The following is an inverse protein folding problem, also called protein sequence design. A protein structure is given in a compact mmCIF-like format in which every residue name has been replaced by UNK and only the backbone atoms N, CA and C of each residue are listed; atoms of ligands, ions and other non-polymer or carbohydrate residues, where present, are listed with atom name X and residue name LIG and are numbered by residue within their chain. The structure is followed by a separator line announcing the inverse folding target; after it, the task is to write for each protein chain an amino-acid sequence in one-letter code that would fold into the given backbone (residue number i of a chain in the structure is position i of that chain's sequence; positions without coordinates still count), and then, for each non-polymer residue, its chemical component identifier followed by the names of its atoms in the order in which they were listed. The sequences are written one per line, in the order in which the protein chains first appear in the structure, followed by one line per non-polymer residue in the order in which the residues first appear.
data_IF_604027763206
#
_entry.id   IF_604027763206
#
_cell.length_a   1.000
_cell.length_b   1.000
_cell.length_c   1.000
_cell.angle_alpha   90.00
_cell.angle_beta   90.00
_cell.angle_gamma   90.00
#
_symmetry.space_group_name_H-M   'P 1'
#
loop_
_entity.id
_entity.type
_entity.pdbx_description
1 polymer ?
#
# COMPACT_ATOMS: atom_id res chain seq x y z
N UNK A 1 -1.15 -17.75 -3.41
CA UNK A 1 -0.27 -18.27 -2.43
C UNK A 1 -0.92 -19.58 -1.61
N UNK A 2 -0.53 -20.53 -1.88
CA UNK A 2 -0.86 -21.98 -1.35
C UNK A 2 -1.02 -21.94 0.20
N UNK A 3 0.33 -21.83 0.87
CA UNK A 3 0.54 -21.66 2.47
C UNK A 3 -0.54 -20.86 2.95
N UNK A 4 -1.20 -21.86 4.02
CA UNK A 4 -2.60 -21.23 4.86
C UNK A 4 -1.33 -20.26 6.07
N UNK A 5 -0.59 -20.34 6.55
CA UNK A 5 0.26 -19.48 7.51
C UNK A 5 0.34 -17.74 6.64
N UNK A 6 0.37 -17.73 5.47
CA UNK A 6 0.18 -16.50 4.87
C UNK A 6 -1.09 -15.65 4.67
N UNK A 7 -2.32 -16.41 5.32
CA UNK A 7 -3.70 -16.04 4.90
C UNK A 7 -3.83 -14.85 5.72
N UNK A 8 -3.13 -14.53 6.88
CA UNK A 8 -3.24 -13.29 7.66
C UNK A 8 -2.71 -12.02 6.84
N UNK A 9 -2.68 -12.20 6.33
CA UNK A 9 -1.98 -10.78 5.64
C UNK A 9 -2.91 -10.67 4.10
N UNK A 10 -3.35 -11.28 3.95
CA UNK A 10 -4.95 -11.01 2.56
C UNK A 10 -5.04 -10.17 2.47
N UNK A 11 -5.75 -9.36 3.64
CA UNK A 11 -6.73 -8.39 3.90
C UNK A 11 -5.81 -6.92 3.26
N UNK A 12 -4.36 -7.23 4.59
CA UNK A 12 -3.45 -6.11 3.75
C UNK A 12 -2.64 -6.46 2.40
N UNK A 13 -2.60 -7.36 1.83
CA UNK A 13 -2.32 -7.44 0.75
C UNK A 13 -3.61 -6.59 -0.63
N UNK A 14 -4.48 -7.04 -0.36
CA UNK A 14 -5.60 -6.30 -1.02
C UNK A 14 -5.95 -5.15 -1.00
N UNK A 15 -5.60 -4.65 -0.04
CA UNK A 15 -5.65 -3.19 0.99
C UNK A 15 -4.52 -2.48 0.43
N UNK A 16 -3.08 -2.92 -0.23
CA UNK A 16 -1.90 -2.05 0.01
C UNK A 16 -2.47 -2.32 -1.75
N UNK A 17 -2.48 -3.11 -2.74
CA UNK A 17 -2.65 -3.08 -4.19
C UNK A 17 -4.38 -2.19 -4.39
N UNK A 18 -5.44 -1.96 -3.74
CA UNK A 18 -5.92 -1.04 -3.75
C UNK A 18 -5.89 0.19 -3.80
N UNK A 19 -5.09 0.51 -2.87
CA UNK A 19 -4.75 1.71 -2.32
C UNK A 19 -3.60 2.60 -3.45
N UNK A 20 -2.95 1.78 -4.13
CA UNK A 20 -1.60 1.85 -4.91
C UNK A 20 -1.76 1.75 -6.53
N UNK A 21 -3.31 0.62 -6.73
CA UNK A 21 -3.73 1.46 -7.80
C UNK A 21 -3.70 2.35 -8.84
N UNK A 22 -3.72 2.33 -10.21
CA UNK A 22 -3.14 3.70 -11.20
C UNK A 22 -2.00 4.25 -10.42
N UNK A 23 -0.70 4.28 -9.65
CA UNK A 23 0.07 5.15 -9.63
C UNK A 23 1.08 4.43 -10.71
N UNK A 24 1.23 3.74 -11.31
CA UNK A 24 1.89 2.79 -12.12
C UNK A 24 2.11 3.54 -13.61
N UNK A 25 0.34 4.58 -13.78
CA UNK A 25 0.17 5.33 -15.06
C UNK A 25 0.93 6.81 -14.97
N UNK A 26 1.40 7.03 -13.93
CA UNK A 26 1.94 8.18 -13.53
C UNK A 26 3.64 8.48 -13.43
N UNK A 27 4.25 7.16 -12.61
CA UNK A 27 5.65 6.60 -12.35
C UNK A 27 5.60 5.28 -12.55
N UNK A 28 5.78 4.54 -12.96
CA UNK A 28 5.75 3.18 -13.65
C UNK A 28 6.19 2.06 -11.97
N UNK A 29 7.47 2.90 -12.09
CA UNK A 29 8.41 1.78 -10.32
C UNK A 29 7.79 1.87 -8.85
N UNK A 30 6.51 2.62 -9.24
CA UNK A 30 5.50 2.79 -8.08
C UNK A 30 4.88 2.01 -7.89
N UNK A 31 4.03 0.96 -8.95
CA UNK A 31 3.22 0.72 -9.06
C UNK A 31 3.35 -0.26 -7.49
N UNK A 32 2.19 -1.58 -7.57
CA UNK A 32 2.40 -2.41 -6.74
C UNK A 32 3.07 -3.59 -7.31
N UNK A 33 4.52 -3.88 -6.26
CA UNK A 33 4.80 -4.89 -6.67
C UNK A 33 5.29 -5.92 -5.84
N UNK A 34 4.75 -7.31 -6.12
CA UNK A 34 4.40 -8.58 -4.97
C UNK A 34 5.67 -9.68 -6.10
N UNK A 35 5.84 -10.16 -5.43
CA UNK A 35 6.58 -11.67 -5.97
C UNK A 35 5.63 -12.87 -5.78
N UNK A 36 5.78 -13.46 -6.60
CA UNK A 36 4.54 -14.87 -6.36
C UNK A 36 5.34 -15.82 -5.52
N UNK A 37 6.77 -15.69 -5.31
CA UNK A 37 7.03 -17.08 -4.85
C UNK A 37 7.44 -16.44 -3.48
N UNK A 38 6.94 -15.91 -3.04
CA UNK A 38 6.59 -15.62 -1.08
C UNK A 38 6.38 -16.96 -0.77
N UNK A 39 7.43 -17.44 0.57
CA UNK A 39 6.89 -18.81 1.03
C UNK A 39 6.49 -18.31 2.34
N UNK A 40 7.43 -17.72 2.74
CA UNK A 40 7.03 -16.81 4.82
C UNK A 40 6.49 -16.24 5.20
N UNK A 41 6.03 -16.06 6.16
CA UNK A 41 5.62 -14.93 7.17
C UNK A 41 6.36 -13.64 7.06
N UNK A 42 7.56 -13.89 7.15
CA UNK A 42 8.67 -12.54 7.06
C UNK A 42 8.47 -12.01 5.39
N UNK A 43 8.96 -12.95 4.71
CA UNK A 43 8.81 -12.60 3.23
C UNK A 43 7.76 -11.69 2.97
N UNK A 44 6.45 -12.13 2.73
CA UNK A 44 5.01 -11.54 2.68
C UNK A 44 4.87 -10.13 3.72
N UNK A 45 5.89 -10.19 4.70
CA UNK A 45 5.42 -8.90 6.21
C UNK A 45 6.31 -8.04 5.14
N UNK A 46 8.04 -8.14 4.98
CA UNK A 46 8.60 -7.57 4.00
C UNK A 46 8.28 -7.09 2.82
N UNK A 47 8.12 -7.59 2.06
CA UNK A 47 7.38 -7.40 0.96
C UNK A 47 6.38 -6.26 0.60
N UNK A 48 5.22 -6.46 1.45
CA UNK A 48 4.13 -5.61 1.81
C UNK A 48 4.42 -4.21 2.51
N UNK A 49 5.60 -4.11 3.48
CA UNK A 49 6.00 -2.98 4.03
C UNK A 49 7.48 -2.06 3.36
N UNK A 50 7.48 -2.88 2.03
CA UNK A 50 8.75 -2.46 1.15
C UNK A 50 8.22 -2.06 0.32
N UNK A 51 7.01 -1.54 -0.37
CA UNK A 51 6.42 -1.28 -1.43
C UNK A 51 7.44 0.37 -1.92
N UNK A 52 8.06 0.54 -2.63
CA UNK A 52 8.46 1.55 -3.33
C UNK A 52 7.56 2.59 -3.31
N UNK A 53 6.29 2.98 -3.58
CA UNK A 53 5.68 4.43 -3.17
C UNK A 53 5.45 4.66 -1.70
N UNK A 54 5.86 4.04 -0.97
CA UNK A 54 5.99 4.53 0.44
C UNK A 54 7.27 5.16 1.16
N UNK A 55 8.31 5.13 -0.33
CA UNK A 55 9.96 5.66 -0.26
C UNK A 55 9.22 7.56 -0.77
N UNK A 56 8.23 7.66 -1.58
CA UNK A 56 7.86 9.00 -2.07
C UNK A 56 6.97 9.90 -1.60
N UNK A 57 7.16 11.19 -1.33
CA UNK A 57 5.59 11.78 -0.96
C UNK A 57 5.01 12.01 -2.44
N UNK A 58 3.58 12.11 -2.78
CA UNK A 58 2.95 12.35 -3.72
C UNK A 58 1.91 13.19 -3.19
N UNK A 59 2.37 14.38 -4.48
CA UNK A 59 1.58 15.91 -3.86
C UNK A 59 1.25 16.38 -5.19
N UNK A 60 0.51 16.78 -5.10
CA UNK A 60 -0.24 17.82 -6.48
C UNK A 60 -0.41 19.37 -6.40
N UNK A 61 -0.93 19.93 -7.49
CA UNK A 61 -0.52 21.71 -7.69
C UNK A 61 -1.41 22.18 -6.67
N UNK A 62 -1.86 21.69 -5.79
CA UNK A 62 -2.17 22.63 -4.18
C UNK A 62 -1.53 22.32 -3.20
N UNK A 63 -0.59 21.61 -3.61
CA UNK A 63 0.41 20.95 -2.28
C UNK A 63 -0.37 20.17 -1.23
N UNK A 64 -1.17 19.73 -1.74
CA UNK A 64 -1.92 18.53 -1.15
C UNK A 64 -0.74 16.92 -1.11
N UNK A 65 -0.14 16.25 0.21
CA UNK A 65 0.45 15.03 -0.31
C UNK A 65 -0.38 14.50 0.19
N UNK A 66 -0.61 13.11 -1.18
CA UNK A 66 -1.45 12.01 -0.55
C UNK A 66 -0.63 10.91 0.61
N UNK A 67 -1.73 10.70 1.30
CA UNK A 67 -1.12 10.08 2.01
C UNK A 67 -2.05 8.43 1.77
N UNK A 68 -1.52 7.29 1.69
CA UNK A 68 -1.71 5.62 1.48
C UNK A 68 -3.10 5.69 2.54
N UNK A 69 -2.76 5.30 4.03
CA UNK A 69 -3.71 5.50 4.62
C UNK A 69 -5.00 5.79 4.74
N UNK A 70 -5.04 7.01 4.40
CA UNK A 70 -6.55 7.44 4.54
C UNK A 70 -6.94 7.31 3.28
N UNK A 71 -6.39 7.09 1.92
CA UNK A 71 -6.86 7.12 0.46
C UNK A 71 -6.46 6.16 -0.40
N UNK A 72 -7.34 5.51 -1.08
CA UNK A 72 -6.54 5.47 -2.72
C UNK A 72 -5.90 6.27 -3.39
N UNK A 73 -4.76 5.60 -4.04
CA UNK A 73 -4.14 6.98 -5.37
C UNK A 73 -5.15 7.54 -6.51
N UNK A 74 -6.12 7.32 -6.83
CA UNK A 74 -7.00 6.69 -7.80
C UNK A 74 -8.06 7.86 -7.38
N UNK A 75 -8.06 7.94 -6.01
CA UNK A 75 -8.92 8.97 -5.36
C UNK A 75 -8.43 10.17 -5.21
N UNK A 76 -7.25 10.72 -4.94
CA UNK A 76 -6.30 11.39 -4.74
C UNK A 76 -6.38 12.00 -6.13
N UNK A 77 -5.80 11.50 -7.12
CA UNK A 77 -5.46 11.74 -8.52
C UNK A 77 -6.76 12.31 -9.02
N UNK A 78 -7.75 11.75 -9.03
CA UNK A 78 -9.14 12.28 -9.61
C UNK A 78 -9.10 13.40 -9.38
N UNK A 79 -8.95 13.96 -8.38
CA UNK A 79 -9.43 15.62 -7.46
C UNK A 79 -7.97 16.48 -8.24
N UNK A 80 -6.99 15.60 -8.70
CA UNK A 80 -5.69 16.55 -8.90
C UNK A 80 -5.58 16.84 -10.50
N UNK A 81 -5.02 18.15 -11.10
CA UNK A 81 -4.73 18.41 -11.93
C UNK A 81 -3.34 17.63 -12.45
N UNK A 82 -2.51 18.13 -11.85
CA UNK A 82 -0.99 17.61 -11.88
C UNK A 82 -0.20 16.74 -10.73
N UNK A 83 -0.05 15.30 -10.91
CA UNK A 83 1.09 14.87 -9.74
C UNK A 83 2.40 15.30 -9.85
N UNK A 84 3.01 15.34 -8.61
CA UNK A 84 4.46 15.15 -8.42
C UNK A 84 4.76 14.05 -7.48
N UNK A 85 6.36 13.37 -7.79
CA UNK A 85 6.79 12.40 -7.05
C UNK A 85 8.23 12.94 -6.30
N UNK A 86 8.46 14.11 -5.52
CA UNK A 86 9.68 15.39 -5.03
C UNK A 86 9.63 13.92 -4.74
N UNK A 87 11.22 13.54 -4.74
CA UNK A 87 11.86 13.08 -3.54
C UNK A 87 12.46 13.67 -2.65
N UNK A 88 11.70 13.61 -1.39
CA UNK A 88 12.08 14.51 0.15
C UNK A 88 12.90 13.24 0.80
N UNK A 89 13.59 12.58 0.26
CA UNK A 89 14.94 12.10 0.91
C UNK A 89 14.27 10.74 1.81
N UNK A 90 14.96 9.96 2.71
CA UNK A 90 13.82 8.95 3.45
C UNK A 90 13.50 9.58 4.65
N UNK A 91 12.20 9.37 5.07
CA UNK A 91 11.43 9.63 6.01
C UNK A 91 11.01 8.59 6.90
N UNK A 92 11.97 8.52 7.88
CA UNK A 92 11.90 6.98 8.88
C UNK A 92 10.01 7.14 9.81
N UNK A 93 9.53 8.37 10.05
CA UNK A 93 8.40 8.46 10.70
C UNK A 93 7.41 7.81 9.57
N UNK A 94 7.22 8.61 8.57
CA UNK A 94 6.39 8.00 7.49
C UNK A 94 6.49 6.28 7.10
N UNK A 95 7.25 5.50 7.04
CA UNK A 95 7.93 4.32 6.76
C UNK A 95 7.63 3.31 7.90
N UNK A 96 7.85 3.97 9.42
CA UNK A 96 7.37 3.33 10.46
C UNK A 96 5.80 3.42 10.80
N UNK A 97 4.82 4.71 10.40
CA UNK A 97 3.27 4.43 10.24
C UNK A 97 3.01 3.80 9.31
N UNK A 98 3.51 3.45 8.29
CA UNK A 98 2.93 2.83 6.51
C UNK A 98 2.90 1.50 7.51
N UNK A 99 4.68 1.18 8.33
CA UNK A 99 4.69 -0.33 8.42
C UNK A 99 3.53 -0.99 9.61
N UNK A 100 3.26 0.09 10.20
CA UNK A 100 2.48 -0.32 11.80
C UNK A 100 0.81 -0.22 10.78
N UNK A 101 0.45 0.49 10.06
CA UNK A 101 -0.68 0.43 9.46
C UNK A 101 -0.74 -1.09 8.30
N UNK A 102 0.44 -0.95 8.17
CA UNK A 102 0.40 -2.65 6.92
C UNK A 102 0.13 -3.76 8.06
N UNK A 103 0.53 -3.80 9.38
CA UNK A 103 0.58 -4.99 10.78
C UNK A 103 -1.11 -4.52 10.61
N UNK A 104 -1.41 -3.50 11.22
CA UNK A 104 -2.83 -3.31 12.02
C UNK A 104 -3.96 -4.26 10.65
N UNK A 105 -3.51 -4.21 9.50
CA UNK A 105 -4.51 -4.81 8.31
C UNK A 105 -4.05 -6.41 7.94
N UNK A 106 -3.59 -6.82 8.68
CA UNK A 106 -3.09 -8.37 8.40
C UNK A 106 -4.41 -8.53 9.81
N UNK A 107 -4.45 -10.22 9.27
CA UNK A 107 -5.84 -10.51 9.78
C UNK A 107 -5.10 -11.70 11.26
N UNK A 108 -4.46 -11.54 12.04
CA UNK A 108 -3.41 -12.15 13.14
C UNK A 108 -4.56 -13.32 13.71
N UNK A 109 -5.60 -12.97 13.89
CA UNK A 109 -6.75 -13.89 14.46
C UNK A 109 -7.58 -15.05 13.57
N UNK A 110 -7.03 -14.75 11.98
CA UNK A 110 -8.10 -15.84 11.45
C UNK A 110 -9.63 -15.89 11.17
N UNK A 111 -9.84 -14.54 11.33
CA UNK A 111 -11.49 -14.22 11.62
C UNK A 111 -11.63 -14.13 9.85
N UNK A 112 -12.97 -15.46 9.46
CA UNK A 112 -13.39 -15.30 7.97
C UNK A 112 -13.62 -13.95 7.83
N UNK A 113 -13.42 -12.68 6.80
CA UNK A 113 -14.18 -11.54 7.07
C UNK A 113 -15.25 -11.74 5.53
N UNK A 114 -15.98 -12.12 6.12
CA UNK A 114 -17.68 -12.58 5.30
C UNK A 114 -18.38 -11.27 4.94
N UNK A 115 -17.67 -10.42 4.04
CA UNK A 115 -18.13 -8.96 4.36
C UNK A 115 -17.87 -8.42 2.90
N UNK A 116 -18.90 -8.60 1.84
CA UNK A 116 -18.90 -7.64 0.69
C UNK A 116 -19.62 -6.54 1.13
N UNK A 117 -19.31 -5.34 1.92
CA UNK A 117 -20.03 -4.05 2.22
C UNK A 117 -19.78 -3.20 1.12
N UNK A 118 -20.35 -3.37 -0.04
CA UNK A 118 -20.45 -2.29 -0.79
C UNK A 118 -21.56 -1.17 -0.17
N UNK A 119 -20.92 0.28 0.34
CA UNK A 119 -21.40 1.40 0.51
C UNK A 119 -21.46 2.78 -0.32
#
# INVERSE_FOLDING_TARGET
MNNSELRPFLPAFAEIKHRLCGIEVECEPLGFSFDKDVQTEEEILFTLISQKAFAFDVTNEKGAVWDVRLEPFSKFKARSTKIAFPFTGYNPNKRQQISNWVIELCNWEGNVFTGITRH
#
